data_IF_895638484247
#
_entry.id   IF_895638484247
#
_cell.length_a   1.000
_cell.length_b   1.000
_cell.length_c   1.000
_cell.angle_alpha   90.00
_cell.angle_beta   90.00
_cell.angle_gamma   90.00
#
_symmetry.space_group_name_H-M   'P 1'
#
loop_
_entity.id
_entity.type
_entity.pdbx_description
1 polymer ?
#
# COMPACT_ATOMS: atom_id res chain seq x y z
N UNK A 1 -36.53 41.92 57.50
CA UNK A 1 -36.05 42.46 55.79
C UNK A 1 -36.08 41.42 54.80
N UNK A 2 -36.99 41.21 53.39
CA UNK A 2 -37.14 40.78 53.26
C UNK A 2 -36.33 40.59 51.63
N UNK A 3 -35.95 39.62 51.53
CA UNK A 3 -34.77 39.41 50.16
C UNK A 3 -35.36 39.23 48.91
N UNK A 4 -36.00 39.85 47.73
CA UNK A 4 -36.25 39.77 46.63
C UNK A 4 -35.87 38.98 45.57
N UNK A 5 -36.47 38.29 44.96
CA UNK A 5 -35.99 37.45 43.63
C UNK A 5 -36.14 38.00 42.37
N UNK A 6 -34.80 38.79 41.64
CA UNK A 6 -34.96 39.19 40.68
C UNK A 6 -35.18 37.94 39.28
N UNK A 7 -36.34 37.34 38.51
CA UNK A 7 -36.24 36.66 37.47
C UNK A 7 -35.51 37.35 36.39
N UNK A 8 -34.01 36.85 35.63
CA UNK A 8 -33.51 37.42 34.41
C UNK A 8 -34.46 36.50 33.47
N UNK A 9 -34.95 37.59 32.53
CA UNK A 9 -35.65 37.36 31.19
C UNK A 9 -34.32 36.69 30.19
N UNK A 10 -34.44 35.66 29.62
CA UNK A 10 -33.64 34.93 28.34
C UNK A 10 -34.30 35.70 26.94
N UNK A 11 -33.10 36.49 26.47
CA UNK A 11 -33.23 37.32 24.92
C UNK A 11 -32.82 36.27 24.15
N UNK A 12 -34.16 35.53 23.22
CA UNK A 12 -33.97 34.14 22.61
C UNK A 12 -33.18 35.38 20.75
N UNK A 13 -32.17 34.81 21.15
CA UNK A 13 -31.48 35.40 19.66
C UNK A 13 -31.83 34.54 18.46
N UNK A 14 -33.26 34.54 17.78
CA UNK A 14 -33.09 34.06 16.10
C UNK A 14 -31.90 34.20 15.29
N UNK A 15 -31.52 33.28 15.30
CA UNK A 15 -30.62 33.27 14.02
C UNK A 15 -30.86 33.47 12.97
N UNK A 16 -30.62 34.45 12.05
CA UNK A 16 -31.24 34.71 10.73
C UNK A 16 -30.84 33.30 10.05
N UNK A 17 -32.02 32.72 9.36
CA UNK A 17 -31.58 32.18 8.28
C UNK A 17 -31.19 32.35 7.09
N UNK A 18 -29.42 31.92 6.93
CA UNK A 18 -28.69 32.01 5.44
C UNK A 18 -29.10 31.17 4.62
N UNK A 19 -29.94 31.88 3.61
CA UNK A 19 -30.78 30.54 2.49
C UNK A 19 -29.60 31.47 1.91
N UNK A 20 -28.66 29.90 1.62
CA UNK A 20 -28.08 30.01 0.44
C UNK A 20 -28.25 30.98 -1.24
N UNK A 21 -27.35 31.17 -2.14
CA UNK A 21 -27.76 32.15 -3.30
C UNK A 21 -28.05 31.06 -4.02
N UNK A 22 -29.30 31.46 -5.14
CA UNK A 22 -29.66 30.60 -6.33
C UNK A 22 -28.35 30.39 -7.14
N UNK A 23 -28.28 29.75 -7.75
CA UNK A 23 -27.39 28.66 -7.96
C UNK A 23 -25.95 27.93 -7.71
N UNK A 24 -25.97 27.98 -6.14
CA UNK A 24 -25.70 27.14 -5.66
C UNK A 24 -25.99 25.08 -5.85
N UNK A 25 -25.24 24.76 -6.77
CA UNK A 25 -25.39 23.43 -7.28
C UNK A 25 -25.11 22.91 -6.03
N UNK A 26 -25.33 21.85 -5.01
CA UNK A 26 -24.69 21.33 -3.93
C UNK A 26 -23.36 20.72 -4.59
N UNK A 27 -22.19 21.33 -4.12
CA UNK A 27 -20.77 20.66 -4.31
C UNK A 27 -20.97 18.76 -3.50
N UNK A 28 -20.98 18.48 -5.05
CA UNK A 28 -20.80 16.71 -4.55
C UNK A 28 -19.81 16.57 -3.63
N UNK A 29 -20.21 15.97 -2.25
CA UNK A 29 -18.94 15.71 -1.25
C UNK A 29 -17.89 15.00 -2.43
N UNK A 30 -16.57 15.86 -2.30
CA UNK A 30 -15.53 14.94 -2.82
C UNK A 30 -15.66 14.05 -2.31
N UNK A 31 -14.89 12.59 -3.23
CA UNK A 31 -14.06 11.52 -2.50
C UNK A 31 -12.96 11.97 -1.90
N UNK A 32 -12.74 11.63 -0.75
CA UNK A 32 -11.57 11.60 -0.06
C UNK A 32 -10.27 11.34 -0.62
N UNK A 33 -10.33 10.35 -1.17
CA UNK A 33 -9.65 9.60 -2.11
C UNK A 33 -10.16 9.81 -3.76
N UNK A 34 -8.84 9.23 -4.74
CA UNK A 34 -9.27 8.70 -6.00
C UNK A 34 -8.49 7.78 -6.34
N UNK A 35 -8.90 6.98 -7.35
CA UNK A 35 -8.21 5.86 -7.97
C UNK A 35 -7.70 6.51 -8.80
N UNK A 36 -6.24 6.23 -8.84
CA UNK A 36 -4.92 6.34 -9.71
C UNK A 36 -4.22 5.26 -10.16
N UNK A 37 -3.43 5.73 -11.27
CA UNK A 37 -2.32 4.38 -11.48
C UNK A 37 -0.98 5.41 -11.93
N UNK A 38 -0.34 4.67 -10.88
CA UNK A 38 1.15 5.22 -10.89
C UNK A 38 2.34 4.03 -10.72
N UNK A 39 3.46 4.01 -11.33
CA UNK A 39 4.61 3.06 -11.37
C UNK A 39 5.04 3.30 -9.95
N UNK A 40 5.10 1.44 -9.23
CA UNK A 40 5.20 1.57 -7.76
C UNK A 40 6.60 1.81 -7.20
N UNK A 41 7.47 1.59 -8.60
CA UNK A 41 8.87 2.09 -8.25
C UNK A 41 9.26 3.63 -8.44
N UNK A 42 8.29 4.56 -8.26
CA UNK A 42 8.02 6.22 -8.27
C UNK A 42 7.71 6.58 -6.75
N UNK A 43 7.13 5.92 -6.26
CA UNK A 43 6.38 5.84 -4.98
C UNK A 43 7.83 5.84 -3.69
N UNK A 44 7.56 6.63 -2.82
CA UNK A 44 8.81 6.42 -1.75
C UNK A 44 7.82 5.71 -0.31
N UNK A 45 8.54 5.00 0.43
CA UNK A 45 8.71 4.57 1.62
C UNK A 45 8.55 5.65 2.33
N UNK A 46 7.84 5.81 3.58
CA UNK A 46 7.55 7.09 4.71
C UNK A 46 8.40 6.19 6.13
N UNK A 47 8.54 5.14 5.87
CA UNK A 47 9.36 4.59 7.01
C UNK A 47 10.63 3.51 6.83
N UNK A 48 11.81 3.58 7.06
CA UNK A 48 12.93 3.05 7.16
C UNK A 48 12.50 1.78 7.10
N UNK A 49 11.69 1.08 7.83
CA UNK A 49 12.03 -0.10 7.99
C UNK A 49 10.20 -1.34 7.51
N UNK A 50 10.23 -2.24 7.60
CA UNK A 50 8.68 -3.18 6.78
C UNK A 50 8.91 -4.54 7.76
N UNK A 51 8.13 -5.19 8.37
CA UNK A 51 7.75 -6.12 8.99
C UNK A 51 7.13 -7.35 7.60
N UNK A 52 7.98 -8.71 8.21
CA UNK A 52 7.83 -9.47 6.69
C UNK A 52 6.48 -9.92 6.96
N UNK A 53 5.52 -9.38 7.93
CA UNK A 53 4.10 -9.88 7.61
C UNK A 53 3.48 -8.87 8.48
N UNK A 54 1.98 -9.23 7.71
CA UNK A 54 0.77 -8.18 7.82
C UNK A 54 0.20 -8.06 8.99
N UNK A 55 -0.45 -6.74 9.58
CA UNK A 55 -1.68 -7.20 10.80
C UNK A 55 -2.27 -8.22 10.81
N UNK A 56 -2.56 -9.04 10.18
CA UNK A 56 -3.36 -10.12 10.07
C UNK A 56 -2.84 -11.42 10.00
N UNK A 57 -1.48 -11.42 9.79
CA UNK A 57 -0.74 -12.82 10.30
C UNK A 57 0.13 -13.32 9.00
N UNK A 58 -0.22 -12.63 7.78
CA UNK A 58 -0.50 -13.34 6.41
C UNK A 58 1.12 -12.64 6.11
N UNK A 59 2.24 -13.16 5.59
CA UNK A 59 3.50 -13.12 4.98
C UNK A 59 3.25 -12.05 3.91
N UNK A 60 5.14 -11.32 3.35
CA UNK A 60 4.41 -10.39 2.52
C UNK A 60 5.29 -11.54 1.39
N UNK A 61 6.33 -12.51 1.48
CA UNK A 61 6.64 -12.83 0.25
C UNK A 61 5.37 -14.01 -0.63
N UNK A 62 4.63 -14.49 0.39
CA UNK A 62 3.21 -15.01 0.15
C UNK A 62 2.59 -14.30 -0.62
N UNK A 63 1.93 -12.94 -0.20
CA UNK A 63 1.20 -11.75 -1.14
C UNK A 63 1.97 -11.18 -2.37
N UNK A 64 3.66 -11.26 -2.55
CA UNK A 64 4.18 -11.32 -3.49
C UNK A 64 3.52 -12.06 -5.07
N UNK A 65 3.99 -13.37 -4.28
CA UNK A 65 3.35 -14.09 -5.70
C UNK A 65 2.26 -14.45 -5.56
N UNK A 66 1.13 -14.17 -4.82
CA UNK A 66 -0.17 -13.77 -5.57
C UNK A 66 -0.99 -12.67 -6.23
N UNK A 67 0.38 -11.79 -6.42
CA UNK A 67 -0.24 -10.52 -7.27
C UNK A 67 0.08 -10.57 -8.99
N UNK A 68 -1.04 -10.83 -9.74
CA UNK A 68 -0.68 -10.70 -11.06
C UNK A 68 -0.54 -9.46 -11.82
N UNK A 69 -0.73 -9.70 -12.91
CA UNK A 69 -0.39 -8.96 -13.95
C UNK A 69 -1.58 -9.00 -15.15
N UNK A 70 -2.44 -7.60 -15.43
CA UNK A 70 -2.73 -7.59 -16.56
C UNK A 70 -2.53 -6.84 -17.36
N UNK A 71 -2.83 -6.28 -19.08
CA UNK A 71 -2.61 -5.65 -20.17
C UNK A 71 -2.57 -4.42 -19.19
N UNK A 72 -1.26 -3.42 -19.62
CA UNK A 72 -1.49 -1.74 -19.18
C UNK A 72 -2.22 -1.37 -20.13
N UNK A 73 -2.52 -0.16 -19.37
CA UNK A 73 -3.06 1.04 -20.45
C UNK A 73 -2.31 2.30 -20.29
N UNK A 74 -2.45 3.61 -21.06
CA UNK A 74 -1.41 4.62 -21.84
C UNK A 74 -0.12 4.36 -22.04
N UNK A 75 0.67 4.50 -20.74
CA UNK A 75 2.20 4.80 -21.18
C UNK A 75 2.86 3.21 -20.26
N UNK A 76 1.66 2.61 -19.50
CA UNK A 76 2.23 1.32 -19.20
C UNK A 76 2.22 0.00 -19.54
N UNK A 77 2.82 -1.11 -19.68
CA UNK A 77 2.76 -1.73 -20.08
C UNK A 77 1.60 -3.33 -19.63
N UNK A 78 2.35 -2.82 -18.12
CA UNK A 78 1.34 -4.27 -17.19
C UNK A 78 0.33 -3.46 -15.92
N UNK A 79 -0.42 -3.72 -15.79
CA UNK A 79 -1.14 -3.31 -14.26
C UNK A 79 -0.70 -4.67 -13.21
N UNK A 80 -0.32 -4.04 -12.12
CA UNK A 80 -0.28 -5.23 -11.13
C UNK A 80 -1.73 -5.49 -10.57
N UNK A 81 -2.41 -6.23 -9.99
CA UNK A 81 -3.47 -6.69 -9.38
C UNK A 81 -2.88 -7.80 -8.00
N UNK A 82 -2.80 -7.15 -7.02
CA UNK A 82 -2.81 -7.19 -5.90
C UNK A 82 -3.85 -7.74 -4.84
N UNK A 83 -3.69 -8.63 -3.96
CA UNK A 83 -4.70 -9.64 -3.34
C UNK A 83 -4.81 -8.67 -1.82
N UNK A 84 -4.82 -7.34 -2.14
CA UNK A 84 -4.65 -6.97 -0.75
C UNK A 84 -5.14 -5.27 -1.12
N UNK A 85 -6.23 -4.53 -0.26
CA UNK A 85 -6.48 -3.50 -0.65
C UNK A 85 -5.30 -2.20 -1.30
N UNK A 86 -5.95 -1.32 -2.54
CA UNK A 86 -4.92 -0.33 -2.91
C UNK A 86 -4.21 0.27 -1.88
N UNK A 87 -2.97 0.96 -2.10
CA UNK A 87 -1.84 1.62 -1.43
C UNK A 87 -2.62 2.65 -1.10
N UNK A 88 -2.67 3.47 -0.18
CA UNK A 88 -2.66 5.14 0.21
C UNK A 88 -1.27 5.42 -0.01
N UNK A 89 -1.62 6.57 -1.54
CA UNK A 89 -0.28 7.72 -1.66
C UNK A 89 -0.80 9.05 -1.53
N UNK A 90 0.30 10.29 -1.16
CA UNK A 90 -0.16 11.07 -0.51
C UNK A 90 1.50 11.60 -1.61
N UNK A 91 1.37 12.69 -2.08
CA UNK A 91 2.01 14.20 -2.57
C UNK A 91 2.67 14.93 -1.44
N UNK A 92 3.82 14.84 -1.02
CA UNK A 92 4.31 15.06 0.15
C UNK A 92 5.90 15.77 -0.09
N UNK A 93 6.59 16.56 0.56
CA UNK A 93 8.34 16.87 0.33
C UNK A 93 8.65 16.90 1.80
N UNK A 94 9.66 15.89 2.06
CA UNK A 94 10.44 15.99 3.37
C UNK A 94 11.31 17.25 3.58
N UNK A 95 11.46 17.40 5.14
CA UNK A 95 11.76 18.77 5.29
C UNK A 95 13.54 18.00 5.55
N UNK A 96 14.79 18.76 5.00
CA UNK A 96 16.20 18.54 5.30
C UNK A 96 16.57 18.92 6.58
N UNK A 97 17.74 18.07 6.84
CA UNK A 97 18.15 18.02 8.18
C UNK A 97 18.05 19.53 8.90
N UNK A 98 18.63 20.50 7.83
CA UNK A 98 18.43 21.60 8.52
C UNK A 98 16.78 22.24 9.38
N UNK A 99 15.62 21.60 8.81
CA UNK A 99 14.21 22.39 8.56
C UNK A 99 13.93 22.91 7.68
N UNK A 100 14.76 22.69 6.44
CA UNK A 100 13.94 23.60 5.30
C UNK A 100 13.33 22.70 4.37
N UNK A 101 12.36 23.27 4.07
CA UNK A 101 11.24 22.54 2.84
C UNK A 101 11.97 22.51 1.80
N UNK A 102 12.27 21.39 1.56
CA UNK A 102 12.91 20.61 0.07
C UNK A 102 11.67 21.28 -0.86
N UNK A 103 12.26 21.53 -2.29
CA UNK A 103 11.13 22.25 -3.17
C UNK A 103 10.77 21.20 -4.11
N UNK A 104 10.93 19.77 -4.00
CA UNK A 104 10.86 18.67 -4.47
C UNK A 104 10.00 18.05 -3.68
N UNK A 105 8.86 17.84 -4.14
CA UNK A 105 7.45 16.61 -3.74
C UNK A 105 7.90 15.36 -4.57
N UNK A 106 7.41 14.46 -3.99
CA UNK A 106 7.58 12.94 -3.93
C UNK A 106 6.62 12.25 -3.60
N UNK A 107 5.82 11.23 -4.14
CA UNK A 107 5.12 10.48 -3.94
C UNK A 107 5.11 9.53 -2.70
N UNK A 108 4.33 9.21 -1.80
CA UNK A 108 5.09 8.63 -0.56
C UNK A 108 3.59 8.04 -0.07
N UNK A 109 4.19 6.67 0.38
CA UNK A 109 2.95 6.23 1.14
C UNK A 109 2.76 5.82 2.67
N UNK A 110 1.89 5.58 3.33
CA UNK A 110 1.90 4.99 4.57
C UNK A 110 1.78 3.53 5.45
N UNK A 111 1.69 2.85 3.44
CA UNK A 111 1.32 1.62 3.37
C UNK A 111 3.09 0.78 3.07
N UNK A 112 3.91 1.11 3.86
CA UNK A 112 4.90 0.67 3.06
C UNK A 112 5.17 -1.01 3.18
N UNK A 113 4.75 -1.88 3.70
CA UNK A 113 4.36 -3.25 3.35
C UNK A 113 3.70 -3.47 2.44
N UNK A 114 2.96 -3.36 1.65
CA UNK A 114 2.05 -3.03 0.14
C UNK A 114 2.89 -2.64 -0.81
N UNK A 115 3.32 -2.08 -0.75
CA UNK A 115 4.61 -0.47 -1.71
C UNK A 115 5.46 -1.86 -1.70
N UNK A 116 6.20 -2.19 -0.20
CA UNK A 116 7.25 -3.32 -0.25
C UNK A 116 6.82 -4.91 -1.40
N UNK A 117 5.73 -5.20 -1.55
CA UNK A 117 4.93 -6.03 -2.22
C UNK A 117 4.93 -5.57 -3.65
N UNK A 118 4.57 -4.40 -3.52
CA UNK A 118 4.52 -4.29 -5.55
C UNK A 118 5.77 -3.56 -6.19
N UNK A 119 6.23 -3.24 -5.39
CA UNK A 119 7.97 -2.53 -5.86
C UNK A 119 8.76 -4.33 -5.96
N UNK A 120 8.06 -5.53 -5.45
CA UNK A 120 9.52 -6.32 -5.69
C UNK A 120 8.60 -6.97 -6.99
N UNK A 121 7.14 -7.09 -7.28
CA UNK A 121 6.85 -7.70 -8.20
C UNK A 121 6.80 -6.80 -9.79
N UNK A 122 7.30 -5.29 -9.75
CA UNK A 122 7.41 -3.97 -10.75
C UNK A 122 8.56 -4.77 -11.26
N UNK A 123 9.49 -4.91 -9.95
CA UNK A 123 11.02 -5.08 -9.95
C UNK A 123 11.30 -6.58 -10.53
N UNK A 124 10.48 -7.45 -10.65
CA UNK A 124 10.41 -9.33 -10.89
C UNK A 124 10.24 -9.00 -12.62
N UNK A 125 8.83 -8.34 -13.40
CA UNK A 125 8.53 -7.42 -14.24
C UNK A 125 9.51 -6.74 -15.26
N UNK A 126 10.70 -6.38 -14.35
CA UNK A 126 11.20 -5.23 -14.71
C UNK A 126 12.09 -6.06 -16.44
N UNK A 127 12.23 -5.03 -17.71
CA UNK A 127 11.51 -3.96 -17.71
C UNK A 127 10.54 -3.32 -18.23
N UNK A 128 8.90 -3.83 -17.95
CA UNK A 128 7.99 -3.83 -18.56
C UNK A 128 8.06 -2.64 -17.64
N UNK A 129 6.98 -1.79 -18.27
CA UNK A 129 6.34 -0.40 -17.48
C UNK A 129 5.18 -0.69 -16.78
N UNK A 130 5.23 -1.00 -15.84
CA UNK A 130 4.13 -1.66 -14.48
C UNK A 130 4.03 0.02 -14.02
N UNK A 131 2.03 -0.96 -13.83
CA UNK A 131 1.34 0.37 -12.78
C UNK A 131 0.90 -0.51 -12.06
N UNK A 132 0.57 0.16 -10.79
CA UNK A 132 -0.62 0.04 -9.69
C UNK A 132 -1.22 0.83 -9.22
N UNK A 133 -2.61 0.28 -9.01
CA UNK A 133 -3.56 0.85 -8.70
C UNK A 133 -3.55 1.46 -7.50
N UNK A 134 -3.74 3.06 -7.07
CA UNK A 134 -3.40 3.73 -5.96
C UNK A 134 -4.69 4.48 -5.42
N UNK A 135 -4.87 4.32 -4.13
CA UNK A 135 -5.54 5.70 -3.58
C UNK A 135 -4.82 7.08 -3.13
N UNK A 136 -5.23 8.07 -3.85
CA UNK A 136 -4.65 9.04 -3.78
C UNK A 136 -5.27 10.31 -2.80
N UNK A 137 -4.94 10.84 -1.78
CA UNK A 137 -5.18 11.67 -0.70
C UNK A 137 -5.31 13.15 -1.04
N UNK A 138 -6.35 13.89 -1.01
CA UNK A 138 -6.17 15.04 -1.58
C UNK A 138 -5.83 16.83 -0.54
N UNK A 139 -5.99 15.69 1.08
CA UNK A 139 -5.38 16.98 1.26
C UNK A 139 -5.53 15.98 2.92
N UNK A 140 -4.21 15.56 3.05
CA UNK A 140 -3.61 15.15 3.80
C UNK A 140 -3.73 15.50 5.75
N UNK A 141 -4.16 14.80 6.46
CA UNK A 141 -3.81 15.97 7.68
C UNK A 141 -2.57 15.71 8.32
N UNK A 142 -2.32 17.21 8.84
CA UNK A 142 -0.81 17.17 9.19
C UNK A 142 -0.30 16.44 10.15
N UNK A 143 -1.28 15.60 11.28
CA UNK A 143 -0.87 14.92 12.08
C UNK A 143 -0.23 13.06 11.37
N UNK A 144 -0.61 12.84 10.11
CA UNK A 144 -0.62 11.84 9.56
C UNK A 144 1.92 12.09 9.26
N UNK A 145 2.17 12.95 9.32
CA UNK A 145 3.10 13.29 9.00
C UNK A 145 4.39 12.81 9.95
N UNK A 146 4.03 12.65 11.22
CA UNK A 146 4.75 12.18 12.55
C UNK A 146 5.93 10.96 11.92
N UNK A 147 5.18 10.15 11.39
CA UNK A 147 5.62 9.07 11.23
C UNK A 147 6.84 8.80 10.00
N UNK A 148 7.06 10.06 8.92
CA UNK A 148 8.31 10.04 8.59
C UNK A 148 9.36 10.28 8.96
N UNK A 149 10.44 8.54 9.26
CA UNK A 149 11.50 8.00 9.93
C UNK A 149 12.69 7.81 8.99
N UNK A 150 12.10 8.38 7.34
CA UNK A 150 13.04 7.38 6.58
C UNK A 150 14.61 8.22 6.67
N UNK A 151 15.71 7.33 6.52
CA UNK A 151 17.03 8.11 6.47
C UNK A 151 16.94 7.94 4.87
N UNK A 152 16.87 7.32 4.40
CA UNK A 152 16.84 7.46 2.69
C UNK A 152 16.02 8.05 1.95
N UNK A 153 15.34 8.89 2.07
CA UNK A 153 14.48 9.87 1.57
C UNK A 153 13.41 8.60 0.93
N UNK A 154 12.80 7.79 1.69
CA UNK A 154 12.18 6.51 1.49
C UNK A 154 12.71 5.63 -0.32
N UNK A 155 13.46 5.97 -0.59
CA UNK A 155 14.09 5.09 -1.21
C UNK A 155 14.48 3.47 -1.44
N UNK A 156 14.73 3.65 0.05
CA UNK A 156 14.93 1.78 0.08
C UNK A 156 14.22 1.88 1.10
N UNK A 157 14.10 0.47 1.48
CA UNK A 157 13.77 -0.23 2.78
C UNK A 157 14.28 -1.48 4.05
N UNK A 158 14.31 -1.66 4.92
CA UNK A 158 15.05 -2.72 6.21
C UNK A 158 13.58 -3.41 5.70
N UNK A 159 14.12 -5.01 5.81
CA UNK A 159 13.05 -5.51 6.16
C UNK A 159 13.64 -6.34 7.51
N UNK A 160 12.47 -7.03 8.29
CA UNK A 160 13.05 -7.65 9.80
C UNK A 160 11.77 -7.57 10.53
N UNK A 161 12.11 -7.83 12.16
CA UNK A 161 10.88 -7.97 13.23
C UNK A 161 11.03 -6.53 13.73
N UNK A 162 12.24 -6.08 13.87
CA UNK A 162 12.41 -4.40 14.39
C UNK A 162 14.09 -3.99 13.99
N UNK A 163 13.94 -2.73 13.88
CA UNK A 163 15.45 -2.37 13.84
C UNK A 163 16.58 -2.97 14.08
N UNK A 164 16.68 -3.83 15.41
CA UNK A 164 17.73 -4.60 15.98
C UNK A 164 18.24 -5.89 15.41
N UNK A 165 16.60 -6.35 14.32
CA UNK A 165 16.89 -7.76 14.01
C UNK A 165 16.55 -7.46 12.46
N UNK A 166 17.25 -6.86 11.76
CA UNK A 166 16.84 -6.84 10.28
C UNK A 166 17.49 -8.16 9.99
N UNK A 167 16.69 -8.55 8.69
CA UNK A 167 17.22 -9.88 8.07
C UNK A 167 17.33 -9.19 6.50
N UNK A 168 16.94 -8.37 5.92
CA UNK A 168 17.21 -8.05 4.33
C UNK A 168 17.26 -6.19 4.39
N UNK A 169 17.58 -5.50 3.34
CA UNK A 169 17.63 -4.57 2.50
C UNK A 169 16.77 -4.69 1.16
N UNK A 170 16.33 -3.44 0.81
CA UNK A 170 15.38 -3.85 -0.29
C UNK A 170 15.55 -1.80 -1.12
N UNK A 171 16.44 -2.15 -1.86
CA UNK A 171 16.25 -1.11 -3.24
C UNK A 171 15.91 -1.80 -4.59
N UNK A 172 14.86 -0.90 -5.37
CA UNK A 172 14.34 -1.43 -6.50
C UNK A 172 15.31 -0.90 -7.36
N UNK A 173 16.34 -0.55 -6.80
CA UNK A 173 16.81 0.56 -8.37
C UNK A 173 18.06 -0.72 -8.33
N UNK A 174 18.45 -0.79 -7.44
CA UNK A 174 19.94 -2.52 -7.30
C UNK A 174 18.94 -3.18 -8.07
N UNK A 175 17.81 -3.50 -7.42
CA UNK A 175 17.62 -4.64 -8.24
C UNK A 175 17.06 -4.71 -9.52
N UNK A 176 16.57 -3.81 -10.46
CA UNK A 176 16.47 -3.44 -11.79
C UNK A 176 17.53 -3.41 -12.43
N UNK A 177 18.61 -3.03 -12.26
CA UNK A 177 20.38 -2.76 -12.07
C UNK A 177 21.05 -4.40 -12.34
N UNK A 178 20.84 -5.54 -11.72
CA UNK A 178 21.32 -6.75 -11.24
C UNK A 178 20.30 -7.35 -12.28
N UNK A 179 19.10 -7.00 -12.67
CA UNK A 179 18.40 -7.71 -13.76
C UNK A 179 19.29 -6.96 -15.25
N UNK A 180 19.27 -6.59 -15.86
CA UNK A 180 19.60 -5.05 -16.94
C UNK A 180 21.01 -5.72 -16.99
N UNK A 181 21.62 -6.31 -15.62
CA UNK A 181 23.13 -6.52 -16.51
C UNK A 181 22.77 -8.36 -17.13
N UNK A 182 22.15 -8.83 -16.84
CA UNK A 182 22.23 -10.19 -17.11
C UNK A 182 22.06 -10.05 -18.80
N UNK A 183 21.18 -9.33 -19.81
CA UNK A 183 20.95 -9.03 -21.16
C UNK A 183 20.95 -7.98 -21.69
N UNK A 184 22.40 -7.30 -22.17
CA UNK A 184 22.65 -6.73 -22.79
C UNK A 184 21.27 -5.95 -24.24
N UNK A 185 20.79 -7.31 -24.57
CA UNK A 185 20.02 -6.65 -25.75
C UNK A 185 18.14 -5.74 -25.05
N UNK A 186 18.34 -5.45 -24.10
CA UNK A 186 17.43 -5.00 -23.27
C UNK A 186 17.74 -3.12 -22.89
N UNK A 187 18.70 -2.75 -23.12
CA UNK A 187 19.27 -1.28 -23.00
C UNK A 187 17.98 -0.16 -23.29
N UNK A 188 17.32 -0.33 -24.67
CA UNK A 188 16.48 0.83 -24.73
C UNK A 188 15.31 0.25 -24.21
N UNK A 189 14.52 -0.62 -23.36
CA UNK A 189 13.68 -1.24 -22.49
C UNK A 189 13.61 -0.38 -21.20
N UNK A 190 14.96 -0.58 -20.48
CA UNK A 190 15.16 -0.43 -19.23
C UNK A 190 15.13 1.49 -19.37
N UNK A 191 15.83 1.57 -20.55
CA UNK A 191 15.90 3.26 -20.27
C UNK A 191 14.29 4.04 -20.21
N UNK A 192 13.23 3.29 -21.36
CA UNK A 192 12.12 3.66 -21.58
C UNK A 192 11.56 3.68 -20.13
N UNK A 193 11.81 2.33 -19.27
CA UNK A 193 11.18 1.81 -18.44
C UNK A 193 11.39 2.83 -17.35
N UNK A 194 12.72 3.27 -16.77
CA UNK A 194 13.30 4.41 -16.05
C UNK A 194 12.68 5.75 -16.37
N UNK A 195 12.57 6.00 -17.47
CA UNK A 195 12.11 6.89 -18.23
C UNK A 195 10.23 6.72 -17.84
N UNK A 196 9.67 5.85 -17.70
CA UNK A 196 8.44 6.37 -16.98
C UNK A 196 8.32 6.46 -15.43
N UNK A 197 9.37 5.62 -14.41
CA UNK A 197 9.51 5.67 -13.22
C UNK A 197 9.67 7.63 -12.55
N UNK A 198 10.45 8.17 -13.57
CA UNK A 198 10.89 9.12 -13.31
C UNK A 198 9.62 10.44 -13.89
N UNK A 199 9.38 9.89 -15.33
CA UNK A 199 7.73 10.53 -15.63
C UNK A 199 6.73 11.01 -14.35
N UNK A 200 6.84 9.46 -13.33
CA UNK A 200 5.67 9.63 -12.30
C UNK A 200 5.69 10.20 -11.65
N UNK A 201 7.39 10.22 -10.75
CA UNK A 201 8.20 10.71 -9.69
C UNK A 201 7.74 12.21 -10.24
N UNK A 202 7.97 13.13 -11.04
CA UNK A 202 8.18 14.28 -11.46
C UNK A 202 6.28 14.84 -11.26
N UNK A 203 5.23 14.11 -11.88
CA UNK A 203 3.92 14.31 -11.64
C UNK A 203 3.76 15.59 -10.03
N UNK A 204 3.12 17.03 -10.64
CA UNK A 204 3.34 17.98 -9.49
C UNK A 204 1.56 17.35 -8.31
N UNK A 205 0.98 16.68 -9.38
CA UNK A 205 -0.92 16.91 -8.46
C UNK A 205 -1.47 15.50 -9.16
N UNK A 206 -2.45 15.20 -8.52
CA UNK A 206 -2.68 13.99 -8.84
C UNK A 206 -3.85 14.13 -9.91
N UNK A 207 -4.29 15.03 -10.64
CA UNK A 207 -4.72 15.65 -11.70
C UNK A 207 -3.94 14.70 -13.14
N UNK A 208 -2.40 14.67 -12.79
CA UNK A 208 -1.63 14.39 -13.62
C UNK A 208 -1.74 12.98 -13.53
N UNK A 209 -2.03 12.30 -13.17
CA UNK A 209 -1.61 11.00 -12.69
C UNK A 209 -3.06 10.44 -13.95
N UNK A 210 -2.52 9.17 -14.68
CA UNK A 210 -3.45 8.54 -15.41
C UNK A 210 -5.29 7.64 -14.54
N UNK A 211 -5.97 8.28 -14.69
CA UNK A 211 -7.08 7.71 -14.00
C UNK A 211 -7.13 6.07 -13.77
N UNK A 212 -7.38 5.29 -12.81
CA UNK A 212 -7.46 3.89 -12.77
C UNK A 212 -9.05 3.37 -13.66
N UNK A 213 -8.46 2.20 -14.73
CA UNK A 213 -10.18 1.74 -14.84
C UNK A 213 -11.03 1.85 -13.70
N UNK A 214 -11.91 1.85 -14.11
CA UNK A 214 -13.34 1.66 -13.49
C UNK A 214 -13.68 -0.05 -13.44
N UNK A 215 -13.54 -0.14 -12.13
CA UNK A 215 -14.01 -1.49 -11.23
C UNK A 215 -15.34 -1.37 -11.58
N UNK A 216 -15.22 -3.08 -12.53
CA UNK A 216 -16.46 -3.21 -13.01
C UNK A 216 -17.61 -3.41 -12.35
N UNK A 217 -18.35 -2.71 -12.49
CA UNK A 217 -19.36 -2.48 -11.02
C UNK A 217 -20.39 -3.94 -10.80
N UNK A 218 -20.92 -3.93 -9.98
CA UNK A 218 -21.84 -4.99 -9.84
C UNK A 218 -22.76 -5.52 -10.81
N UNK A 219 -23.46 -4.40 -10.98
CA UNK A 219 -24.31 -5.12 -12.44
C UNK A 219 -23.39 -5.40 -13.46
N UNK A 220 -22.18 -4.96 -13.59
CA UNK A 220 -21.21 -5.85 -14.66
C UNK A 220 -21.07 -7.34 -14.65
N UNK A 221 -20.73 -7.14 -13.29
CA UNK A 221 -19.77 -8.94 -12.82
C UNK A 221 -21.41 -9.71 -12.99
N UNK A 222 -22.81 -9.00 -12.09
CA UNK A 222 -23.93 -9.79 -12.68
C UNK A 222 -24.36 -10.30 -14.02
N UNK A 223 -24.19 -9.10 -14.83
CA UNK A 223 -24.51 -9.89 -16.18
C UNK A 223 -23.11 -10.58 -17.30
N UNK A 224 -22.35 -10.59 -16.54
CA UNK A 224 -21.25 -11.55 -16.75
C UNK A 224 -21.05 -13.29 -16.34
N UNK A 225 -22.42 -13.24 -15.19
CA UNK A 225 -21.99 -14.09 -14.81
C UNK A 225 -22.83 -15.12 -15.59
N UNK A 226 -24.26 -14.54 -16.24
CA UNK A 226 -25.53 -15.24 -17.12
C UNK A 226 -24.78 -15.37 -18.39
N UNK A 227 -24.02 -14.76 -18.66
CA UNK A 227 -23.56 -15.41 -20.40
C UNK A 227 -22.71 -16.70 -20.40
N UNK A 228 -22.68 -17.38 -19.66
CA UNK A 228 -21.65 -18.12 -19.55
C UNK A 228 -22.15 -20.12 -19.49
N UNK A 229 -22.79 -20.31 -19.30
CA UNK A 229 -23.99 -21.83 -19.35
C UNK A 229 -24.19 -21.48 -19.25
N UNK A 230 -24.88 -21.73 -20.70
CA UNK A 230 -26.01 -23.03 -21.51
C UNK A 230 -25.10 -24.19 -21.56
N UNK A 231 -24.59 -24.54 -20.67
CA UNK A 231 -24.42 -25.84 -20.56
C UNK A 231 -26.10 -26.80 -20.33
N UNK A 232 -25.51 -27.63 -21.04
CA UNK A 232 -26.76 -28.66 -21.82
C UNK A 232 -26.85 -29.84 -20.51
N UNK A 233 -27.79 -29.36 -19.56
CA UNK A 233 -28.33 -30.50 -18.81
C UNK A 233 -28.13 -31.62 -18.96
N UNK A 234 -27.01 -32.88 -18.24
CA UNK A 234 -27.52 -33.82 -18.54
C UNK A 234 -28.92 -34.69 -18.02
N UNK A 235 -29.78 -35.09 -18.26
CA UNK A 235 -31.12 -35.82 -18.10
C UNK A 235 -30.18 -36.97 -17.31
N UNK A 236 -31.87 -36.57 -15.65
CA UNK A 236 -31.36 -37.60 -14.63
C UNK A 236 -31.08 -39.43 -14.91
N UNK A 237 -30.42 -39.82 -14.74
CA UNK A 237 -30.55 -41.51 -14.68
C UNK A 237 -30.50 -41.60 -13.27
N UNK A 238 -31.52 -42.13 -12.59
CA UNK A 238 -31.76 -42.79 -11.36
C UNK A 238 -30.85 -44.09 -10.94
N UNK A 239 -29.81 -43.92 -9.84
CA UNK A 239 -29.29 -44.90 -8.81
C UNK A 239 -29.12 -44.17 -7.86
N UNK A 240 -30.43 -45.18 -6.83
CA UNK A 240 -30.05 -45.08 -5.48
C UNK A 240 -29.00 -45.76 -5.05
N UNK A 241 -28.28 -45.58 -3.71
CA UNK A 241 -27.90 -46.67 -2.80
C UNK A 241 -28.05 -45.18 -1.57
N UNK A 242 -28.39 -46.39 -0.43
CA UNK A 242 -28.23 -45.94 0.87
C UNK A 242 -26.84 -46.09 1.46
N UNK A 243 -26.60 -45.30 2.81
CA UNK A 243 -26.01 -46.33 3.54
C UNK A 243 -24.74 -45.15 4.57
N UNK A 244 -25.15 -45.23 5.41
CA UNK A 244 -23.89 -44.93 6.68
C UNK A 244 -23.76 -43.39 7.41
N UNK A 245 -23.88 -42.84 7.84
CA UNK A 245 -23.52 -43.08 9.46
C UNK A 245 -21.87 -42.62 9.89
N UNK A 246 -21.73 -41.25 10.50
CA UNK A 246 -21.62 -41.70 12.39
C UNK A 246 -20.64 -39.93 12.30
N UNK A 247 -21.55 -39.46 13.00
CA UNK A 247 -20.62 -38.09 13.71
C UNK A 247 -19.42 -38.20 14.52
N UNK A 248 -18.81 -37.61 14.65
CA UNK A 248 -17.27 -37.99 15.16
C UNK A 248 -17.02 -36.40 15.89
N UNK A 249 -17.43 -35.85 17.08
CA UNK A 249 -17.06 -34.88 17.27
C UNK A 249 -15.72 -35.06 18.53
N UNK A 250 -14.71 -34.49 17.89
CA UNK A 250 -12.99 -34.67 18.37
C UNK A 250 -13.22 -33.54 19.01
N UNK A 251 -12.49 -33.25 20.24
CA UNK A 251 -12.21 -32.09 20.83
C UNK A 251 -10.56 -31.76 20.74
N UNK A 252 -10.33 -31.16 20.35
CA UNK A 252 -8.89 -31.06 20.50
C UNK A 252 -8.09 -30.14 21.76
N UNK A 253 -7.24 -31.30 22.36
CA UNK A 253 -6.70 -30.74 23.58
C UNK A 253 -5.63 -29.70 23.69
N UNK A 254 -5.48 -28.75 24.39
CA UNK A 254 -4.32 -28.05 24.56
C UNK A 254 -3.27 -28.24 24.75
N UNK A 255 -2.20 -28.32 24.20
CA UNK A 255 -0.76 -28.31 24.49
C UNK A 255 -0.01 -27.32 25.17
N UNK A 256 -0.19 -27.79 26.96
CA UNK A 256 0.86 -27.54 27.55
C UNK A 256 1.92 -26.44 27.43
N UNK A 257 2.36 -25.56 27.63
CA UNK A 257 3.31 -24.00 28.40
C UNK A 257 5.07 -25.61 28.80
N UNK A 258 5.76 -25.41 28.38
CA UNK A 258 7.21 -25.75 28.88
C UNK A 258 8.03 -25.06 28.85
N UNK A 259 8.14 -24.20 30.22
CA UNK A 259 9.45 -23.68 30.50
C UNK A 259 10.68 -24.20 30.11
N UNK A 260 11.55 -23.60 29.52
CA UNK A 260 13.07 -23.71 29.15
C UNK A 260 13.82 -22.68 29.26
N UNK A 261 14.57 -22.26 30.72
CA UNK A 261 15.45 -22.32 30.81
C UNK A 261 16.86 -21.27 30.31
N UNK A 262 16.76 -20.11 30.48
CA UNK A 262 17.81 -19.37 30.83
C UNK A 262 19.18 -19.85 30.53
N UNK A 263 20.14 -19.55 30.18
CA UNK A 263 21.32 -19.71 29.51
C UNK A 263 22.00 -18.41 29.41
N UNK A 264 22.73 -17.72 30.40
CA UNK A 264 23.19 -16.27 29.88
C UNK A 264 24.94 -16.98 29.30
N UNK A 265 25.22 -16.13 28.13
CA UNK A 265 26.56 -16.37 27.70
C UNK A 265 26.95 -15.32 27.33
N UNK A 266 28.28 -14.18 28.36
CA UNK A 266 28.67 -13.25 28.36
C UNK A 266 29.25 -12.99 26.88
N UNK A 267 29.80 -11.29 27.17
CA UNK A 267 29.96 -10.69 25.80
C UNK A 267 31.35 -10.81 25.46
N UNK A 268 31.45 -11.14 24.18
CA UNK A 268 33.41 -10.96 24.04
C UNK A 268 33.48 -9.71 24.40
N UNK A 269 34.67 -9.52 24.13
CA UNK A 269 35.64 -7.65 24.36
C UNK A 269 35.95 -7.96 22.82
N UNK A 270 36.33 -6.60 22.39
CA UNK A 270 36.27 -6.15 21.12
C UNK A 270 37.83 -6.25 20.92
N UNK A 271 38.15 -6.57 19.60
CA UNK A 271 39.90 -6.68 19.55
C UNK A 271 40.03 -5.34 18.74
N UNK A 272 41.27 -5.11 19.71
CA UNK A 272 41.91 -4.35 18.85
C UNK A 272 42.81 -4.34 17.66
N UNK A 273 43.47 -3.77 16.78
CA UNK A 273 43.92 -4.47 15.66
C UNK A 273 43.07 -2.91 14.73
N UNK A 274 44.02 -2.04 14.05
CA UNK A 274 45.32 -1.70 14.14
C UNK A 274 45.43 -0.15 13.50
N UNK A 275 46.57 0.43 14.09
CA UNK A 275 46.43 2.34 13.99
C UNK A 275 47.85 2.17 12.81
N UNK A 276 47.44 3.36 11.87
CA UNK A 276 48.81 3.60 11.57
C UNK A 276 48.74 2.97 9.46
N UNK A 277 48.27 4.27 8.70
CA UNK A 277 49.52 4.28 7.82
C UNK A 277 48.72 5.85 7.09
N UNK A 278 49.25 7.05 6.72
CA UNK A 278 49.33 8.00 5.82
C UNK A 278 48.52 8.71 6.14
#
# INVERSE_FOLDING_TARGET
SSKGFVRSSFNSWAQPRCTPPPGWAPRRPMPIYEEKLICPLSVRFTQDHVRPVFQGGGDVEVAISQITTRPGIGHYDVILEAPFPNVEVIRWHQKDGEGLETSERHWFTLDNRRLYCLQRKAAEVWPLRAAAVVETLYAPTDGLWRKDDSSTAGRSIFIGHSRKTLTGHWDWRQATADAASCEPVQQGAHEAAVGVVAADDRKRDITELLDAPAQPGMLDLFIQTDGAETVAMPSPAKSGQSGGSLSTTAIPASPRSTDGSEAALAPRPPSAAARAAR
#
